data_IF_992500435818
#
_entry.id   IF_992500435818
#
_cell.length_a   1.000
_cell.length_b   1.000
_cell.length_c   1.000
_cell.angle_alpha   90.00
_cell.angle_beta   90.00
_cell.angle_gamma   90.00
#
_symmetry.space_group_name_H-M   'P 1'
#
loop_
_entity.id
_entity.type
_entity.pdbx_description
1 polymer ?
#
# COMPACT_ATOMS: atom_id res chain seq x y z
N UNK A 1 -12.21 12.11 0.23
CA UNK A 1 -11.71 11.95 -1.26
C UNK A 1 -11.17 13.07 -1.91
N UNK A 2 -12.30 14.32 -1.84
CA UNK A 2 -11.71 15.50 -2.71
C UNK A 2 -10.45 15.84 -2.20
N UNK A 3 -10.02 16.13 -1.01
CA UNK A 3 -8.38 16.54 -0.76
C UNK A 3 -7.35 15.48 -1.81
N UNK A 4 -7.56 14.37 -1.62
CA UNK A 4 -6.81 13.22 -2.12
C UNK A 4 -6.88 13.11 -3.43
N UNK A 5 -7.80 13.39 -4.00
CA UNK A 5 -7.87 13.57 -5.67
C UNK A 5 -7.00 15.16 -5.72
N UNK A 6 -7.32 16.24 -5.73
CA UNK A 6 -6.68 17.58 -5.84
C UNK A 6 -5.05 17.37 -4.95
N UNK A 7 -4.86 16.47 -4.57
CA UNK A 7 -3.14 16.43 -4.09
C UNK A 7 -2.94 15.48 -5.31
N UNK A 8 -3.25 14.40 -5.81
CA UNK A 8 -3.19 13.63 -6.74
C UNK A 8 -2.91 14.44 -8.17
N UNK A 9 -4.08 15.84 -8.22
CA UNK A 9 -3.67 16.18 -9.77
C UNK A 9 -2.43 17.31 -9.72
N UNK A 10 -2.54 17.52 -8.32
CA UNK A 10 -1.13 18.72 -8.66
C UNK A 10 0.29 17.91 -8.28
N UNK A 11 0.28 16.76 -8.07
CA UNK A 11 1.18 15.67 -8.12
C UNK A 11 1.25 14.94 -9.47
N UNK A 12 0.33 14.40 -10.45
CA UNK A 12 0.43 14.24 -11.62
C UNK A 12 0.89 15.13 -12.43
N UNK A 13 0.84 16.67 -12.00
CA UNK A 13 1.35 17.92 -12.93
C UNK A 13 2.38 18.02 -12.77
N UNK A 14 3.32 17.78 -11.73
CA UNK A 14 4.71 17.55 -11.55
C UNK A 14 5.40 16.32 -11.91
N UNK A 15 4.76 15.19 -12.05
CA UNK A 15 5.41 13.90 -12.03
C UNK A 15 5.23 14.14 -13.42
N UNK A 16 4.47 14.47 -14.49
CA UNK A 16 4.43 14.41 -15.86
C UNK A 16 3.51 13.11 -16.11
N UNK A 17 2.52 12.90 -15.24
CA UNK A 17 1.43 12.10 -15.04
C UNK A 17 0.32 12.34 -15.41
N UNK A 18 -0.90 11.67 -15.56
CA UNK A 18 -2.25 11.82 -15.56
C UNK A 18 -3.06 12.16 -14.28
N UNK A 19 -3.99 12.62 -14.32
CA UNK A 19 -4.46 12.76 -12.96
C UNK A 19 -5.11 11.30 -12.92
N UNK A 20 -6.11 10.37 -13.76
CA UNK A 20 -6.47 9.19 -13.92
C UNK A 20 -6.06 8.40 -13.41
N UNK A 21 -4.05 8.73 -14.12
CA UNK A 21 -3.60 7.63 -13.56
C UNK A 21 -2.65 7.33 -11.99
N UNK A 22 -2.78 8.58 -11.50
CA UNK A 22 -2.81 8.63 -9.95
C UNK A 22 -4.17 8.22 -9.04
N UNK A 23 -5.24 8.11 -10.02
CA UNK A 23 -6.46 8.30 -9.03
C UNK A 23 -6.60 6.28 -8.14
N UNK A 24 -6.78 6.93 -7.01
CA UNK A 24 -6.90 5.66 -6.18
C UNK A 24 -8.50 5.18 -6.01
N UNK A 25 -8.71 4.26 -6.76
CA UNK A 25 -10.49 3.48 -6.28
C UNK A 25 -10.69 3.58 -5.06
N UNK A 26 -11.84 3.42 -4.60
CA UNK A 26 -12.92 2.99 -3.25
C UNK A 26 -12.30 1.73 -2.66
N UNK A 27 -11.75 0.79 -3.49
CA UNK A 27 -11.56 -0.59 -3.32
C UNK A 27 -10.28 -0.51 -3.35
N UNK A 28 -9.16 0.04 -4.21
CA UNK A 28 -7.78 0.15 -3.61
C UNK A 28 -7.20 0.75 -2.22
N UNK A 29 -8.09 2.00 -2.08
CA UNK A 29 -7.80 2.84 -1.03
C UNK A 29 -8.55 1.43 -0.01
N UNK A 30 -9.15 0.76 0.05
CA UNK A 30 -9.91 0.05 0.94
C UNK A 30 -8.60 -1.22 1.28
N UNK A 31 -8.08 -1.76 0.34
CA UNK A 31 -7.21 -2.93 0.30
C UNK A 31 -5.92 -2.37 0.59
N UNK A 32 -5.27 -0.50 0.32
CA UNK A 32 -4.03 -0.51 0.35
C UNK A 32 -4.20 -0.04 2.62
N UNK A 33 -5.24 0.30 3.04
CA UNK A 33 -5.77 0.46 4.67
C UNK A 33 -5.60 -0.73 5.11
N UNK A 34 -5.98 -1.74 4.63
CA UNK A 34 -6.08 -2.71 5.38
C UNK A 34 -4.41 -3.22 5.42
N UNK A 35 -3.92 -3.53 4.29
CA UNK A 35 -2.09 -3.62 4.43
C UNK A 35 -1.39 -3.14 4.63
N UNK A 36 -1.69 -1.78 5.42
CA UNK A 36 -1.10 -0.58 5.95
C UNK A 36 -1.16 -1.05 7.65
N UNK A 37 -2.38 -1.10 8.08
CA UNK A 37 -3.14 -2.15 8.63
C UNK A 37 -2.45 -3.43 9.38
N UNK A 38 -1.96 -4.32 8.61
CA UNK A 38 -1.46 -5.39 8.96
C UNK A 38 -0.16 -5.70 9.26
N UNK A 39 0.59 -4.38 8.46
CA UNK A 39 2.33 -3.98 8.55
C UNK A 39 2.34 -3.60 10.20
N UNK A 40 1.72 -2.66 10.52
CA UNK A 40 1.79 -1.62 11.64
C UNK A 40 1.69 -2.78 13.26
N UNK A 41 0.80 -3.60 12.65
CA UNK A 41 0.39 -4.65 13.66
C UNK A 41 1.65 -5.66 13.80
N UNK A 42 1.57 -6.51 12.62
CA UNK A 42 2.49 -7.31 12.42
C UNK A 42 4.26 -7.58 12.80
N UNK A 43 4.46 -5.91 12.52
CA UNK A 43 5.96 -5.13 13.20
C UNK A 43 6.19 -4.49 13.98
N UNK A 44 5.02 -4.61 14.87
CA UNK A 44 4.78 -3.42 16.19
C UNK A 44 4.96 -2.21 15.75
N UNK A 45 5.21 -1.63 15.00
CA UNK A 45 5.76 -0.28 14.27
C UNK A 45 4.67 -0.10 13.71
N UNK A 46 4.21 1.33 13.91
CA UNK A 46 3.28 2.42 13.29
C UNK A 46 4.21 2.67 11.72
N UNK A 47 5.26 3.14 11.98
CA UNK A 47 5.76 3.65 11.19
C UNK A 47 6.35 2.66 9.86
N UNK A 48 5.66 1.50 9.97
CA UNK A 48 5.88 0.68 9.14
C UNK A 48 4.92 0.30 7.84
N UNK A 49 3.54 1.00 8.10
CA UNK A 49 2.69 1.09 7.83
C UNK A 49 2.73 2.12 6.07
N UNK A 50 3.18 3.18 6.45
CA UNK A 50 3.47 4.38 5.52
C UNK A 50 4.52 3.71 4.34
N UNK A 51 5.40 3.53 5.08
CA UNK A 51 6.70 2.72 4.51
C UNK A 51 6.36 1.66 3.53
N UNK A 52 5.36 0.63 3.96
CA UNK A 52 5.15 -0.42 2.94
C UNK A 52 4.41 0.15 1.86
N UNK A 53 3.42 0.89 2.14
CA UNK A 53 2.39 1.79 0.90
C UNK A 53 3.12 2.42 -0.13
N UNK A 54 4.34 2.91 0.47
CA UNK A 54 5.61 3.53 -0.64
C UNK A 54 6.39 2.82 -1.23
N UNK A 55 6.66 1.51 -0.53
CA UNK A 55 7.33 0.51 -1.55
C UNK A 55 6.56 -0.59 -2.17
N UNK A 56 5.02 -0.47 -1.60
CA UNK A 56 4.55 -0.86 -2.61
C UNK A 56 3.97 -0.14 -3.91
N UNK A 57 3.80 0.92 -3.76
CA UNK A 57 3.64 2.15 -5.38
C UNK A 57 5.00 2.19 -5.85
N UNK A 58 6.03 1.92 -5.29
CA UNK A 58 7.55 1.98 -6.41
C UNK A 58 7.27 0.49 -7.20
N UNK A 59 6.88 -0.49 -6.55
CA UNK A 59 6.94 -1.73 -7.18
C UNK A 59 6.13 -1.94 -8.38
N UNK A 60 4.50 -1.45 -7.93
CA UNK A 60 3.43 -0.96 -8.65
C UNK A 60 4.18 -0.36 -10.21
N UNK A 61 4.55 0.88 -9.94
CA UNK A 61 5.49 2.04 -10.60
C UNK A 61 6.03 1.56 -11.99
N UNK A 62 6.89 0.08 -11.39
CA UNK A 62 7.72 -0.50 -12.29
C UNK A 62 7.41 -1.29 -12.81
N UNK A 63 5.81 -2.20 -12.97
CA UNK A 63 5.41 -3.02 -13.78
C UNK A 63 4.54 -3.93 -12.99
N UNK A 64 4.92 -4.28 -11.63
CA UNK A 64 4.23 -4.95 -11.07
C UNK A 64 2.46 -5.09 -10.73
N UNK A 65 1.83 -5.95 -10.76
CA UNK A 65 0.11 -6.18 -10.31
C UNK A 65 0.28 -5.54 -8.78
N UNK A 66 -0.59 -4.67 -8.29
CA UNK A 66 -1.15 -4.62 -7.19
C UNK A 66 -1.62 -5.97 -6.80
N UNK A 67 -2.72 -6.03 -7.40
CA UNK A 67 -3.12 -7.75 -6.89
C UNK A 67 -1.73 -8.78 -6.40
N UNK A 68 -0.74 -9.28 -7.29
CA UNK A 68 -0.55 -10.05 -6.42
C UNK A 68 0.69 -9.77 -5.54
N UNK A 69 1.05 -8.00 -5.69
CA UNK A 69 1.36 -8.02 -4.42
C UNK A 69 0.85 -7.79 -3.03
N UNK A 70 -0.11 -7.72 -2.94
CA UNK A 70 -0.96 -7.42 -1.78
C UNK A 70 -1.26 -8.91 -1.20
N UNK A 71 -1.11 -9.55 -1.96
CA UNK A 71 -1.26 -11.44 -1.70
C UNK A 71 -0.18 -11.63 -1.14
N UNK A 72 0.98 -11.18 -1.87
CA UNK A 72 2.38 -11.80 -1.05
C UNK A 72 2.69 -11.05 0.00
N UNK A 73 1.94 -10.17 0.44
CA UNK A 73 2.27 -9.12 1.48
C UNK A 73 1.30 -10.00 2.92
N UNK A 74 -0.01 -10.20 2.32
CA UNK A 74 -1.04 -11.03 3.37
C UNK A 74 -0.01 -12.59 3.86
N UNK A 75 0.43 -13.12 2.66
CA UNK A 75 1.19 -14.06 2.53
C UNK A 75 2.55 -13.93 3.91
N UNK A 76 2.75 -13.24 3.65
CA UNK A 76 4.23 -12.65 4.50
C UNK A 76 4.06 -12.41 5.94
N UNK A 77 2.83 -11.65 6.01
CA UNK A 77 2.67 -11.43 7.34
C UNK A 77 1.85 -12.56 7.71
N UNK A 78 1.25 -13.44 7.30
CA UNK A 78 0.15 -14.47 8.31
C UNK A 78 1.50 -15.20 8.14
N UNK A 79 2.87 -15.65 8.02
CA UNK A 79 3.56 -16.73 8.22
C UNK A 79 4.48 -16.21 9.62
N UNK A 80 4.64 -14.72 9.53
CA UNK A 80 5.36 -13.77 10.82
C UNK A 80 4.69 -14.15 12.04
N UNK A 81 3.11 -13.97 11.75
CA UNK A 81 2.33 -14.38 13.12
C UNK A 81 2.32 -15.89 13.73
N UNK A 82 3.17 -16.69 12.87
CA UNK A 82 3.26 -17.89 13.30
C UNK A 82 3.96 -18.35 13.95
N UNK A 83 5.31 -17.70 13.49
CA UNK A 83 6.19 -17.82 14.57
C UNK A 83 6.34 -16.94 15.92
N UNK A 84 5.51 -16.91 16.71
CA UNK A 84 5.25 -16.20 17.86
C UNK A 84 4.73 -17.44 18.92
N UNK A 85 4.19 -18.51 18.63
CA UNK A 85 3.32 -19.34 19.07
C UNK A 85 4.37 -20.83 19.36
N UNK A 86 5.44 -20.94 19.58
CA UNK A 86 6.33 -21.70 20.62
C UNK A 86 7.67 -20.99 21.11
N UNK A 87 7.21 -20.71 22.47
CA UNK A 87 8.28 -20.13 22.99
C UNK A 87 8.02 -20.07 24.92
#
# INVERSE_FOLDING_TARGET
MAWLEQMGERLAATSGHTADSLAVTPDRMRELLELAGLAARSSGNRTNAPLLCYVLGLAVGRGATFDELAETIREALANDGSDTADG
#
